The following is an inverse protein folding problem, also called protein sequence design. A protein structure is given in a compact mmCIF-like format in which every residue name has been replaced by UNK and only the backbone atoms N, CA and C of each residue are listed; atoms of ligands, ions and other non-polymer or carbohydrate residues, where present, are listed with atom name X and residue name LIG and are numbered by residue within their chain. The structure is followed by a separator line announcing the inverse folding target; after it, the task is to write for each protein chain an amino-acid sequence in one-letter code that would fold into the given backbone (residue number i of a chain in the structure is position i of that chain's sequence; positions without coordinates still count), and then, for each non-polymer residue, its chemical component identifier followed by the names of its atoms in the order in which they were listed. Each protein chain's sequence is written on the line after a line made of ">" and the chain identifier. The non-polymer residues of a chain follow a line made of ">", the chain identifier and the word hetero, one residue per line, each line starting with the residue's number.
data_IF_363994047045
#
_entry.id   IF_363994047045
#
_cell.length_a   1.000
_cell.length_b   1.000
_cell.length_c   1.000
_cell.angle_alpha   90.00
_cell.angle_beta   90.00
_cell.angle_gamma   90.00
#
_symmetry.space_group_name_H-M   'P 1'
#
loop_
_entity.id
_entity.type
_entity.pdbx_description
1 polymer ?
#
# COMPACT_ATOMS: atom_id res chain seq x y z
N UNK A 1 15.35 5.77 9.09
CA UNK A 1 13.83 6.13 9.22
C UNK A 1 12.84 4.92 8.29
N UNK A 2 12.05 3.90 8.83
CA UNK A 2 11.57 2.88 8.19
C UNK A 2 10.89 1.85 9.27
N UNK A 3 10.43 2.32 10.38
CA UNK A 3 9.80 1.86 11.32
C UNK A 3 8.39 2.28 11.17
N UNK A 4 8.16 3.77 11.14
CA UNK A 4 6.50 4.45 10.94
C UNK A 4 6.55 4.23 9.67
N UNK A 5 6.86 3.80 8.54
CA UNK A 5 6.01 3.42 7.31
C UNK A 5 5.82 2.16 7.03
N UNK A 6 6.40 0.76 7.84
CA UNK A 6 6.15 -0.35 7.92
C UNK A 6 4.42 -0.35 8.83
N UNK A 7 4.60 0.69 10.02
CA UNK A 7 3.06 1.00 10.74
C UNK A 7 1.90 1.44 9.78
N UNK A 8 2.61 2.55 9.42
CA UNK A 8 1.61 3.11 8.10
C UNK A 8 1.25 1.88 7.22
N UNK A 9 1.79 1.41 6.56
CA UNK A 9 1.52 -0.22 5.40
C UNK A 9 0.59 -0.96 6.18
N UNK A 10 0.71 -1.37 7.35
CA UNK A 10 0.19 -2.14 8.11
C UNK A 10 -1.40 -2.14 8.31
N UNK A 11 -1.46 -0.51 8.83
CA UNK A 11 -2.67 0.44 8.70
C UNK A 11 -3.42 0.42 7.47
N UNK A 12 -2.83 0.92 6.13
CA UNK A 12 -3.25 1.08 4.98
C UNK A 12 -4.32 -0.68 4.90
N UNK A 13 -3.18 -1.23 4.77
CA UNK A 13 -3.88 -2.69 3.98
C UNK A 13 -4.61 -3.07 5.02
N UNK A 14 -4.86 -3.12 6.23
CA UNK A 14 -5.70 -3.83 6.99
C UNK A 14 -7.22 -2.79 6.95
N UNK A 15 -6.99 -1.54 6.19
CA UNK A 15 -8.60 -0.66 6.04
C UNK A 15 -8.88 -1.19 4.89
N UNK A 16 -7.67 -1.59 3.74
CA UNK A 16 -7.94 -1.65 2.06
C UNK A 16 -9.42 -2.55 1.78
N UNK A 17 -9.18 -3.48 2.74
CA UNK A 17 -10.31 -4.49 2.53
C UNK A 17 -11.94 -3.59 2.07
N UNK A 18 -12.21 -2.30 2.73
CA UNK A 18 -13.64 -1.45 2.56
C UNK A 18 -13.11 -0.63 1.37
N UNK A 19 -11.79 0.09 1.12
CA UNK A 19 -11.56 1.49 0.22
C UNK A 19 -10.47 1.40 -0.20
N UNK A 20 -9.38 0.48 -0.76
CA UNK A 20 -8.04 0.58 -0.47
C UNK A 20 -7.84 1.68 -1.92
N UNK A 21 -8.97 1.73 -2.76
CA UNK A 21 -8.77 2.24 -4.15
C UNK A 21 -8.84 3.77 -3.86
N UNK A 22 -9.77 4.12 -2.70
CA UNK A 22 -9.50 5.68 -2.75
C UNK A 22 -8.68 6.00 -1.85
N UNK A 23 -8.10 5.19 -0.96
CA UNK A 23 -6.80 5.16 -0.39
C UNK A 23 -5.49 5.50 -0.95
N UNK A 24 -5.75 4.10 -1.91
CA UNK A 24 -4.35 4.54 -2.77
C UNK A 24 -4.27 6.16 -3.37
N UNK A 25 -5.35 6.56 -4.37
CA UNK A 25 -5.64 8.28 -4.51
C UNK A 25 -5.05 9.00 -3.37
N UNK A 26 -5.79 8.97 -2.72
CA UNK A 26 -5.07 10.05 -1.65
C UNK A 26 -4.03 9.87 -0.78
N UNK A 27 -3.53 8.68 -0.92
CA UNK A 27 -2.30 8.78 -0.56
C UNK A 27 -1.55 9.33 -1.64
N UNK A 28 -1.49 8.86 -2.83
CA UNK A 28 -0.66 9.21 -3.75
C UNK A 28 -0.71 11.00 -4.33
N UNK A 29 -2.37 11.77 -3.95
CA UNK A 29 -1.90 12.79 -3.85
C UNK A 29 -1.44 13.50 -2.59
N UNK A 30 -1.29 13.23 -1.83
CA UNK A 30 -0.84 13.81 -0.59
C UNK A 30 0.67 13.73 -0.48
N UNK A 31 1.45 12.35 -1.08
CA UNK A 31 2.88 12.28 -0.66
C UNK A 31 3.35 11.93 -2.05
N UNK A 32 2.86 12.28 -3.12
CA UNK A 32 3.23 12.11 -4.32
C UNK A 32 4.14 10.88 -4.52
N UNK A 33 3.53 9.69 -4.07
CA UNK A 33 4.27 8.62 -4.11
C UNK A 33 2.92 7.32 -4.12
N UNK A 34 3.32 6.55 -5.10
CA UNK A 34 2.28 5.65 -5.16
C UNK A 34 2.60 4.16 -3.72
N UNK A 35 1.35 4.03 -3.28
CA UNK A 35 1.65 3.02 -2.34
C UNK A 35 2.65 2.01 -3.00
N UNK A 36 2.49 1.20 -4.38
CA UNK A 36 3.21 -0.17 -4.79
C UNK A 36 4.86 0.54 -4.49
N UNK A 37 5.36 1.75 -4.87
CA UNK A 37 6.50 2.25 -4.83
C UNK A 37 6.69 2.19 -3.36
N UNK A 38 6.27 2.65 -2.22
CA UNK A 38 6.55 2.31 -0.80
C UNK A 38 6.57 1.13 -0.70
N UNK A 39 5.94 0.44 -0.85
CA UNK A 39 6.12 -1.30 -0.85
C UNK A 39 6.85 -1.98 -0.94
N UNK A 40 7.02 -1.62 -1.99
CA UNK A 40 8.81 -1.83 -3.07
C UNK A 40 9.97 -1.53 -2.49
N UNK A 41 10.05 -0.50 -1.94
CA UNK A 41 10.93 0.18 -0.91
C UNK A 41 11.66 -0.20 0.44
N UNK A 42 10.25 0.03 0.95
CA UNK A 42 10.08 -0.21 2.08
C UNK A 42 10.26 -2.29 2.44
N UNK A 43 9.60 -2.79 1.81
CA UNK A 43 9.57 -3.78 2.35
C UNK A 43 10.42 -5.30 1.59
N UNK A 44 10.51 -6.34 1.73
CA UNK A 44 11.38 -7.57 1.29
C UNK A 44 11.07 -8.50 1.48
N UNK A 45 11.13 -9.67 0.65
CA UNK A 45 10.93 -10.97 0.31
C UNK A 45 9.31 -10.91 0.29
N UNK A 46 8.96 -12.52 0.92
CA UNK A 46 7.24 -12.76 0.70
C UNK A 46 6.28 -12.00 1.08
N UNK A 47 6.88 -11.03 2.04
CA UNK A 47 5.93 -9.80 2.65
C UNK A 47 5.40 -8.87 1.94
N UNK A 48 6.18 -8.70 1.00
CA UNK A 48 6.43 -7.59 -0.03
C UNK A 48 5.66 -7.63 -0.76
N UNK A 49 5.58 -9.39 -1.48
CA UNK A 49 5.10 -10.15 -2.74
C UNK A 49 3.45 -10.28 -2.04
N UNK A 50 3.27 -10.25 -1.32
CA UNK A 50 2.20 -10.30 -0.80
C UNK A 50 1.41 -9.28 -1.19
N UNK A 51 1.99 -8.46 -0.46
CA UNK A 51 1.22 -6.59 -0.24
C UNK A 51 1.41 -6.10 -1.46
N UNK A 52 1.86 -6.41 -2.51
CA UNK A 52 2.00 -6.29 -4.05
C UNK A 52 0.71 -6.52 -4.65
N UNK A 53 0.38 -8.00 -4.38
CA UNK A 53 -1.15 -9.05 -4.91
C UNK A 53 -1.98 -8.04 -4.11
N UNK A 54 -2.17 -7.70 -3.21
CA UNK A 54 -3.30 -7.01 -2.73
C UNK A 54 -3.53 -5.29 -3.16
N UNK A 55 -2.51 -4.60 -2.92
CA UNK A 55 -3.09 -3.41 -3.45
C UNK A 55 -3.41 -3.43 -5.15
N UNK A 56 -2.32 -4.41 -5.89
CA UNK A 56 -2.68 -4.55 -7.55
C UNK A 56 -3.90 -5.22 -7.39
N UNK A 57 -4.86 -6.41 -6.73
CA UNK A 57 -6.15 -7.04 -6.86
C UNK A 57 -7.29 -6.09 -6.84
N UNK A 58 -6.67 -5.09 -5.93
CA UNK A 58 -7.74 -3.98 -5.86
C UNK A 58 -7.84 -3.19 -7.08
N UNK A 59 -7.36 -3.07 -7.69
CA UNK A 59 -7.18 -1.94 -8.98
C UNK A 59 -8.49 -2.92 -10.27
N UNK A 60 -8.54 -3.93 -10.00
CA UNK A 60 -9.78 -4.72 -10.95
C UNK A 60 -10.93 -4.54 -10.59
N UNK A 61 -11.45 -4.27 -9.37
CA UNK A 61 -13.11 -3.74 -9.23
C UNK A 61 -13.49 -3.28 -9.24
N UNK A 62 -13.15 -1.77 -10.51
CA UNK A 62 -13.50 -0.62 -10.48
C UNK A 62 -13.26 -0.77 -12.31
#
# INVERSE_FOLDING_TARGET
>A
LGVRDKDLIRVLVSRAETDLATIQMEYERLFNKSLEQVIRDECKGDYRDALLRIVKGNRSRY
#
